data_IF_092772871679
#
_entry.id   IF_092772871679
#
_cell.length_a   1.000
_cell.length_b   1.000
_cell.length_c   1.000
_cell.angle_alpha   90.00
_cell.angle_beta   90.00
_cell.angle_gamma   90.00
#
_symmetry.space_group_name_H-M   'P 1'
#
loop_
_entity.id
_entity.type
_entity.pdbx_description
1 polymer ?
#
# COMPACT_ATOMS: atom_id res chain seq x y z
N UNK A 1 6.41 12.98 26.48
CA UNK A 1 6.74 13.19 25.08
C UNK A 1 6.67 13.70 24.17
N UNK A 2 7.11 15.12 23.68
CA UNK A 2 6.62 15.76 22.66
C UNK A 2 7.46 15.59 20.96
N UNK A 3 6.72 14.99 21.02
CA UNK A 3 6.65 14.85 18.77
C UNK A 3 7.70 15.59 18.71
N UNK A 4 9.16 15.36 18.14
CA UNK A 4 10.20 15.54 17.21
C UNK A 4 9.80 14.77 16.00
N UNK A 5 8.53 14.57 15.05
CA UNK A 5 8.09 14.23 13.93
C UNK A 5 9.31 15.05 13.15
N UNK A 6 10.39 13.93 12.84
CA UNK A 6 10.96 14.11 11.17
C UNK A 6 10.81 15.77 10.59
N UNK A 7 10.89 16.57 10.80
CA UNK A 7 11.07 18.22 10.20
C UNK A 7 11.79 17.63 9.06
N UNK A 8 12.78 16.60 9.06
CA UNK A 8 13.63 16.45 7.81
C UNK A 8 13.49 15.51 6.61
N UNK A 9 12.72 14.53 6.83
CA UNK A 9 12.03 13.90 5.73
C UNK A 9 11.03 14.79 4.85
N UNK A 10 10.27 15.23 5.51
CA UNK A 10 8.98 16.23 4.87
C UNK A 10 10.09 17.29 3.63
N UNK A 11 10.96 17.56 3.65
CA UNK A 11 11.98 18.29 2.61
C UNK A 11 12.71 17.14 1.78
N UNK A 12 12.82 16.08 1.89
CA UNK A 12 13.54 15.39 1.03
C UNK A 12 12.75 14.06 0.60
N UNK A 13 11.63 14.03 0.70
CA UNK A 13 10.72 13.04 0.09
C UNK A 13 9.35 13.61 -0.05
N UNK A 14 8.52 13.26 -1.00
CA UNK A 14 7.22 13.86 -1.44
C UNK A 14 6.37 13.19 -0.31
N UNK A 15 6.76 11.73 -0.27
CA UNK A 15 6.00 11.05 0.70
C UNK A 15 6.63 10.55 1.84
N UNK A 16 5.74 10.70 3.23
CA UNK A 16 6.69 10.91 4.50
C UNK A 16 5.43 10.36 4.98
N UNK A 17 5.85 9.63 6.57
CA UNK A 17 5.20 8.71 7.27
C UNK A 17 5.76 8.84 8.84
N UNK A 18 5.07 8.92 10.30
CA UNK A 18 5.71 8.82 11.28
C UNK A 18 6.70 7.14 11.43
N UNK A 19 6.14 6.33 10.77
CA UNK A 19 6.31 5.20 10.81
C UNK A 19 7.84 4.61 10.24
N UNK A 20 8.56 5.73 9.70
CA UNK A 20 9.84 5.45 8.49
C UNK A 20 10.95 6.23 9.93
N UNK A 21 12.42 5.50 9.70
CA UNK A 21 12.92 6.34 10.29
C UNK A 21 14.35 5.86 9.19
N UNK A 22 14.43 7.15 9.33
CA UNK A 22 15.70 7.81 7.45
C UNK A 22 17.04 7.56 8.36
N UNK A 23 18.09 6.81 7.51
CA UNK A 23 19.43 6.59 7.77
C UNK A 23 19.80 6.84 6.44
N UNK A 24 21.56 6.97 6.48
CA UNK A 24 22.47 7.30 5.55
C UNK A 24 22.06 6.18 4.05
N UNK A 25 21.48 5.17 4.15
CA UNK A 25 21.62 3.86 3.31
C UNK A 25 19.69 4.12 2.95
N UNK A 26 19.42 5.02 3.11
CA UNK A 26 18.11 4.86 2.81
C UNK A 26 16.69 5.01 4.00
N UNK A 27 15.51 4.74 3.67
CA UNK A 27 14.47 5.07 4.52
C UNK A 27 13.80 3.53 4.77
N UNK A 28 14.02 3.18 6.40
CA UNK A 28 13.32 2.01 7.55
C UNK A 28 12.19 2.19 7.74
N UNK A 29 11.37 1.47 7.64
CA UNK A 29 9.96 0.80 8.06
C UNK A 29 10.36 0.13 9.82
N UNK A 30 9.75 0.54 10.48
CA UNK A 30 10.35 0.19 11.98
C UNK A 30 9.27 -0.26 12.31
N UNK A 31 9.83 -1.33 12.94
CA UNK A 31 9.42 -2.90 13.22
C UNK A 31 8.36 -2.53 14.41
N UNK A 32 8.29 -1.54 15.06
CA UNK A 32 7.48 -1.42 16.36
C UNK A 32 5.84 -1.11 15.67
N UNK A 33 6.00 -0.63 14.49
CA UNK A 33 4.68 0.03 13.78
C UNK A 33 4.19 -1.00 13.12
N UNK A 34 4.74 -2.02 13.23
CA UNK A 34 4.03 -3.57 12.70
C UNK A 34 3.16 -4.29 13.98
N UNK A 35 1.70 -3.55 13.79
CA UNK A 35 1.20 -3.98 15.06
C UNK A 35 -0.28 -4.83 14.35
N UNK A 36 -0.81 -5.60 15.25
CA UNK A 36 -1.58 -6.36 15.23
C UNK A 36 -2.73 -6.09 16.28
N UNK A 37 -4.10 -5.61 15.79
CA UNK A 37 -5.53 -5.02 16.76
C UNK A 37 -6.56 -5.92 16.24
N UNK A 38 -7.30 -6.45 16.97
CA UNK A 38 -8.20 -7.62 16.40
C UNK A 38 -8.05 -8.23 15.34
N UNK A 39 -7.24 -9.13 15.26
CA UNK A 39 -6.69 -9.96 13.83
C UNK A 39 -6.82 -9.09 12.75
N UNK A 40 -6.57 -7.78 12.88
CA UNK A 40 -6.36 -7.08 11.78
C UNK A 40 -4.92 -6.08 12.02
N UNK A 41 -4.43 -5.91 10.56
CA UNK A 41 -2.95 -5.51 10.77
C UNK A 41 -3.52 -3.64 10.63
N UNK A 42 -2.68 -2.81 11.33
CA UNK A 42 -2.87 -1.51 11.61
C UNK A 42 -2.20 -0.72 10.54
N UNK A 43 -2.59 -0.08 10.09
CA UNK A 43 -1.73 -0.01 8.43
C UNK A 43 -0.96 1.40 9.03
N UNK A 44 0.19 2.06 8.06
CA UNK A 44 1.38 3.12 8.31
C UNK A 44 0.57 4.04 8.14
N UNK A 45 0.97 5.18 8.92
CA UNK A 45 0.44 6.56 8.15
C UNK A 45 1.34 7.16 7.29
N UNK A 46 0.27 7.72 6.14
CA UNK A 46 0.92 8.61 4.70
C UNK A 46 0.86 9.58 5.17
N UNK A 47 1.61 10.67 4.62
CA UNK A 47 1.17 11.88 4.16
C UNK A 47 2.16 12.20 3.22
N UNK A 48 1.99 13.05 2.02
CA UNK A 48 2.71 13.53 1.00
C UNK A 48 2.74 14.90 0.56
N UNK A 49 3.26 15.01 -0.27
CA UNK A 49 2.77 16.80 -0.75
C UNK A 49 1.77 16.83 -1.68
N UNK A 50 0.94 17.66 -1.78
CA UNK A 50 -0.12 17.86 -2.77
C UNK A 50 0.52 17.68 -4.04
N UNK A 51 -0.67 17.26 -4.78
CA UNK A 51 -0.19 17.05 -6.36
C UNK A 51 -1.54 17.98 -6.73
N UNK A 52 -0.88 18.73 -7.52
CA UNK A 52 -1.58 19.68 -8.54
C UNK A 52 -3.05 18.92 -9.60
N UNK A 53 -3.91 19.68 -9.15
CA UNK A 53 -5.10 19.49 -10.27
C UNK A 53 -6.25 18.40 -9.37
N UNK A 54 -5.21 17.38 -8.12
CA UNK A 54 -5.64 16.62 -7.62
C UNK A 54 -6.97 17.03 -7.05
N UNK A 55 -7.93 15.72 -7.47
CA UNK A 55 -9.22 16.08 -7.02
C UNK A 55 -9.71 14.34 -5.68
N UNK A 56 -9.06 13.54 -5.84
CA UNK A 56 -8.88 12.73 -5.19
C UNK A 56 -7.09 12.05 -5.58
N UNK A 57 -7.11 10.97 -4.62
CA UNK A 57 -5.72 10.14 -4.62
C UNK A 57 -6.32 8.75 -4.28
N UNK A 58 -5.59 7.67 -5.15
CA UNK A 58 -5.07 6.35 -5.01
C UNK A 58 -3.81 6.14 -4.00
N UNK A 59 -3.55 5.20 -3.39
CA UNK A 59 -1.78 4.45 -2.90
C UNK A 59 -2.34 3.42 -3.02
N UNK A 60 -0.73 3.12 -3.42
CA UNK A 60 -0.26 1.47 -4.01
C UNK A 60 0.82 0.92 -3.13
N UNK A 61 0.93 0.06 -2.45
CA UNK A 61 2.10 -0.68 -1.81
C UNK A 61 2.04 -1.87 -2.26
N UNK A 62 3.60 -1.83 -3.20
CA UNK A 62 4.21 -3.08 -3.57
C UNK A 62 5.83 -3.17 -3.20
N UNK A 63 5.61 -5.34 -2.97
CA UNK A 63 7.07 -5.87 -3.02
C UNK A 63 7.53 -5.97 -4.49
N UNK A 64 8.14 -5.74 -4.30
CA UNK A 64 8.90 -5.94 -6.14
C UNK A 64 10.12 -7.45 -5.67
N UNK A 65 10.53 -7.65 -4.20
CA UNK A 65 11.58 -8.50 -4.50
C UNK A 65 10.48 -9.65 -4.05
N UNK A 66 9.36 -9.77 -3.60
CA UNK A 66 8.55 -11.21 -3.46
C UNK A 66 8.94 -11.77 -4.55
N UNK A 67 9.36 -11.32 -6.11
CA UNK A 67 9.38 -12.30 -7.18
C UNK A 67 10.62 -13.42 -7.16
N UNK A 68 11.78 -13.17 -5.86
CA UNK A 68 12.45 -13.55 -5.79
C UNK A 68 12.41 -14.94 -4.73
N UNK A 69 10.95 -14.84 -4.36
CA UNK A 69 10.58 -15.90 -3.70
C UNK A 69 9.79 -16.46 -3.28
N UNK A 70 8.21 -15.94 -4.46
CA UNK A 70 7.44 -16.56 -4.94
C UNK A 70 6.85 -16.36 -6.28
N UNK A 71 7.90 -16.20 -7.31
CA UNK A 71 7.89 -16.00 -8.38
C UNK A 71 7.32 -14.80 -9.25
N UNK A 72 6.55 -13.85 -8.01
CA UNK A 72 5.91 -12.66 -8.48
C UNK A 72 5.65 -11.61 -7.28
N UNK A 73 5.75 -10.66 -8.08
CA UNK A 73 5.56 -9.16 -7.18
C UNK A 73 4.19 -9.82 -6.06
N UNK A 74 4.64 -8.75 -4.44
CA UNK A 74 3.52 -8.75 -3.73
C UNK A 74 2.28 -7.45 -3.59
N UNK A 75 1.47 -7.54 -3.73
CA UNK A 75 0.77 -5.97 -3.33
C UNK A 75 0.50 -6.53 -1.91
N UNK A 76 0.39 -5.29 -1.26
CA UNK A 76 0.29 -5.08 0.09
C UNK A 76 -0.65 -3.82 0.55
N UNK A 77 -0.73 -3.26 -0.35
CA UNK A 77 -2.00 -2.65 0.07
C UNK A 77 -2.46 -1.35 -1.21
N UNK A 78 -3.77 -1.78 -1.91
CA UNK A 78 -4.53 -1.57 -2.85
C UNK A 78 -5.41 0.22 -2.01
N UNK A 79 -5.56 1.41 -2.35
CA UNK A 79 -6.71 2.36 -1.43
C UNK A 79 -6.67 2.96 -2.68
N UNK A 80 -8.49 3.48 -2.81
CA UNK A 80 -9.03 4.90 -3.58
C UNK A 80 -9.71 5.85 -2.82
N UNK A 81 -10.13 6.75 -3.57
CA UNK A 81 -10.91 7.43 -3.22
C UNK A 81 -10.17 8.50 -2.21
N UNK A 82 -9.44 8.44 -1.68
CA UNK A 82 -8.62 9.11 -0.83
C UNK A 82 -8.75 11.08 -0.82
N UNK A 83 -9.45 11.52 -0.02
CA UNK A 83 -10.01 13.25 -0.27
C UNK A 83 -8.98 14.20 0.22
N UNK A 84 -7.82 13.49 1.16
CA UNK A 84 -6.86 14.16 1.85
C UNK A 84 -5.60 13.84 1.05
N UNK A 85 -4.65 14.72 1.55
CA UNK A 85 -3.27 14.46 0.75
C UNK A 85 -2.66 13.77 2.02
N UNK A 86 -3.42 12.62 2.79
CA UNK A 86 -3.00 12.10 4.15
C UNK A 86 -3.66 10.95 4.00
N UNK A 87 -3.26 9.45 4.65
CA UNK A 87 -3.43 8.45 5.27
C UNK A 87 -3.61 8.64 6.55
N UNK A 88 -4.40 8.44 7.77
CA UNK A 88 -3.90 8.23 9.24
C UNK A 88 -3.50 7.16 9.44
N UNK A 89 -2.34 7.00 10.58
CA UNK A 89 -2.63 5.68 11.30
C UNK A 89 -3.65 4.55 11.32
N UNK A 90 -3.39 3.68 10.89
CA UNK A 90 -4.26 2.73 10.87
C UNK A 90 -6.10 2.91 9.96
N UNK A 91 -5.54 3.55 8.94
CA UNK A 91 -6.43 4.29 7.85
C UNK A 91 -7.45 2.82 7.50
N UNK A 92 -6.49 2.25 7.55
CA UNK A 92 -7.59 0.40 6.90
C UNK A 92 -8.69 -0.19 7.64
N UNK A 93 -7.79 0.56 9.14
CA UNK A 93 -9.39 0.07 10.26
C UNK A 93 -10.13 0.59 10.17
N UNK A 94 -9.97 2.08 10.49
CA UNK A 94 -10.53 3.04 11.71
C UNK A 94 -11.37 4.31 9.83
N UNK A 95 -10.80 4.61 8.73
CA UNK A 95 -11.12 5.55 7.81
C UNK A 95 -12.23 4.67 7.06
N UNK A 96 -13.42 4.98 6.90
CA UNK A 96 -14.44 4.84 6.32
C UNK A 96 -14.74 5.45 4.89
N UNK A 97 -13.96 6.44 4.55
CA UNK A 97 -13.99 7.43 3.50
C UNK A 97 -13.22 6.85 2.36
N UNK A 98 -12.57 5.83 2.67
CA UNK A 98 -11.77 5.14 1.42
C UNK A 98 -12.38 3.73 1.36
N UNK A 99 -11.92 3.36 0.35
CA UNK A 99 -12.46 2.02 -0.59
C UNK A 99 -10.90 1.06 -0.72
N UNK A 100 -10.78 -0.06 -0.60
CA UNK A 100 -9.37 -0.98 -0.24
C UNK A 100 -9.62 -1.79 -1.45
N UNK A 101 -8.63 -2.10 -2.18
CA UNK A 101 -8.99 -3.55 -2.85
C UNK A 101 -8.14 -4.16 -2.64
N UNK A 102 -7.99 -5.90 -3.90
CA UNK A 102 -7.45 -6.82 -2.98
C UNK A 102 -5.82 -6.50 -3.13
N UNK A 103 -5.43 -7.01 -1.72
CA UNK A 103 -4.14 -7.92 -1.44
C UNK A 103 -3.36 -8.74 -2.12
N UNK A 104 -2.44 -9.31 -1.91
CA UNK A 104 -1.89 -10.27 -2.63
C UNK A 104 -2.46 -12.01 -1.96
N UNK A 105 -2.73 -11.84 -0.92
CA UNK A 105 -3.29 -12.71 -0.08
C UNK A 105 -4.50 -12.98 -0.43
N UNK A 106 -5.64 -12.60 -1.20
CA UNK A 106 -6.78 -12.77 -2.03
C UNK A 106 -6.39 -14.01 -2.50
N UNK A 107 -7.44 -15.04 -2.46
CA UNK A 107 -7.69 -16.36 -3.42
C UNK A 107 -7.28 -16.02 -4.95
N UNK A 108 -6.64 -17.06 -5.58
CA UNK A 108 -5.93 -16.71 -6.98
C UNK A 108 -7.49 -17.20 -7.88
N UNK A 109 -7.91 -16.35 -8.68
CA UNK A 109 -8.87 -17.20 -10.00
C UNK A 109 -8.61 -18.71 -10.56
N UNK A 110 -9.32 -19.36 -10.24
CA UNK A 110 -9.23 -20.91 -11.04
C UNK A 110 -9.53 -20.79 -12.48
N UNK A 111 -10.33 -19.28 -12.87
CA UNK A 111 -11.00 -19.60 -13.90
C UNK A 111 -10.36 -19.52 -15.09
N UNK A 112 -9.24 -20.31 -15.87
CA UNK A 112 -8.19 -20.66 -17.04
C UNK A 112 -8.87 -19.42 -18.31
N UNK A 113 -9.94 -18.66 -18.61
CA UNK A 113 -10.50 -18.09 -19.29
C UNK A 113 -9.75 -16.92 -19.01
N UNK A 114 -9.47 -16.36 -17.97
CA UNK A 114 -8.94 -14.74 -17.56
C UNK A 114 -7.44 -14.71 -17.30
N UNK A 115 -6.69 -15.23 -17.47
CA UNK A 115 -5.94 -15.99 -16.70
C UNK A 115 -5.70 -16.89 -15.35
N UNK A 116 -4.75 -17.77 -15.44
CA UNK A 116 -4.55 -17.63 -14.44
C UNK A 116 -3.73 -17.30 -13.65
N UNK A 117 -4.03 -16.88 -12.30
CA UNK A 117 -2.98 -16.50 -11.39
C UNK A 117 -2.09 -17.37 -10.70
N UNK A 118 -0.90 -17.64 -11.17
CA UNK A 118 0.01 -18.98 -10.65
C UNK A 118 0.05 -18.10 -9.29
N UNK A 119 -0.84 -18.94 -8.36
CA UNK A 119 -0.93 -18.84 -7.26
C UNK A 119 0.02 -19.65 -6.17
N UNK A 120 1.34 -18.61 -6.15
CA UNK A 120 2.50 -18.71 -5.31
C UNK A 120 2.61 -18.43 -4.37
N UNK A 121 1.44 -17.91 -3.66
CA UNK A 121 1.50 -17.56 -2.19
C UNK A 121 1.09 -18.88 -1.44
N UNK A 122 2.02 -19.22 -0.05
CA UNK A 122 1.54 -20.32 0.19
C UNK A 122 -0.05 -20.44 1.17
N UNK A 123 -0.11 -21.48 1.23
CA UNK A 123 -2.12 -21.12 1.56
C UNK A 123 -2.12 -20.94 2.99
N UNK A 124 -1.13 -20.94 3.63
CA UNK A 124 -1.33 -20.48 4.82
C UNK A 124 -1.71 -18.86 5.25
N UNK A 125 -1.49 -18.48 4.09
CA UNK A 125 -1.34 -16.88 3.93
C UNK A 125 -2.41 -16.32 3.31
N UNK A 126 -3.14 -17.34 2.76
CA UNK A 126 -4.09 -17.09 1.91
C UNK A 126 -5.55 -16.33 2.65
N UNK A 127 -6.34 -15.81 2.26
CA UNK A 127 -8.08 -15.11 3.24
C UNK A 127 -8.97 -14.78 1.82
N UNK A 128 -9.96 -14.70 2.88
CA UNK A 128 -11.12 -14.24 2.12
C UNK A 128 -11.12 -12.88 1.09
N UNK A 129 -11.55 -12.83 0.34
CA UNK A 129 -11.83 -11.37 -0.66
C UNK A 129 -11.60 -10.11 0.87
N UNK A 130 -13.06 -10.43 1.56
CA UNK A 130 -13.18 -9.70 2.64
C UNK A 130 -11.80 -8.95 3.77
N UNK A 131 -11.23 -10.36 4.06
CA UNK A 131 -9.83 -10.50 4.53
C UNK A 131 -8.71 -10.06 4.11
N UNK A 132 -8.60 -10.11 2.34
CA UNK A 132 -7.74 -9.84 1.46
C UNK A 132 -7.66 -8.31 0.99
N UNK A 133 -8.89 -7.26 1.16
CA UNK A 133 -9.46 -6.08 0.80
C UNK A 133 -9.28 -5.68 2.48
N UNK A 134 -7.69 -5.23 2.25
CA UNK A 134 -6.88 -4.76 3.44
C UNK A 134 -5.23 -4.24 3.50
N UNK A 135 -4.73 -4.06 4.42
CA UNK A 135 -3.51 -3.64 4.50
C UNK A 135 -2.92 -4.63 5.40
N UNK A 136 -2.02 -5.42 4.31
CA UNK A 136 -0.95 -6.48 4.77
C UNK A 136 0.49 -5.54 4.88
N UNK A 137 1.17 -5.63 6.52
CA UNK A 137 2.50 -4.83 6.60
C UNK A 137 3.46 -5.83 5.79
N UNK A 138 4.96 -5.22 5.65
CA UNK A 138 6.26 -5.94 5.57
C UNK A 138 6.08 -7.11 6.03
N UNK A 139 6.48 -8.69 5.67
CA UNK A 139 6.60 -9.56 6.08
C UNK A 139 7.61 -10.67 5.13
N UNK A 140 8.43 -9.76 4.76
CA UNK A 140 9.60 -11.03 4.25
C UNK A 140 9.80 -11.85 4.60
N UNK A 141 10.07 -13.27 3.81
CA UNK A 141 10.56 -14.45 4.87
C UNK A 141 12.13 -14.86 4.73
N UNK A 142 12.88 -13.84 4.06
CA UNK A 142 14.35 -14.81 3.79
C UNK A 142 14.79 -13.84 3.84
N UNK A 143 15.20 -12.35 3.51
CA UNK A 143 16.23 -11.40 3.67
C UNK A 143 15.13 -9.80 3.27
N UNK A 144 16.05 -9.01 4.26
CA UNK A 144 15.39 -7.15 4.41
C UNK A 144 15.07 -7.40 2.08
N UNK A 145 13.99 -6.81 2.50
CA UNK A 145 12.95 -6.65 1.10
C UNK A 145 13.18 -4.66 0.93
N UNK A 146 13.05 -4.59 -0.03
CA UNK A 146 12.59 -3.36 -0.30
C UNK A 146 11.10 -2.86 -1.26
N UNK A 147 10.60 -1.99 -0.30
CA UNK A 147 9.02 -1.83 -0.57
C UNK A 147 8.95 -0.33 -1.12
N UNK A 148 7.65 -0.67 -2.04
CA UNK A 148 7.10 1.01 -3.10
C UNK A 148 6.28 1.25 -2.58
N UNK A 149 6.08 2.00 -2.13
CA UNK A 149 4.48 3.64 -2.18
C UNK A 149 4.75 4.30 -3.47
N UNK A 150 3.42 4.17 -4.26
CA UNK A 150 2.95 4.97 -4.76
C UNK A 150 1.57 5.90 -4.60
N UNK A 151 1.59 7.12 -4.59
CA UNK A 151 0.11 7.70 -4.68
C UNK A 151 0.27 8.70 -6.23
N UNK A 152 -0.78 8.18 -6.68
CA UNK A 152 -1.15 8.88 -8.06
C UNK A 152 -2.50 10.22 -7.31
N UNK A 153 -2.32 10.86 -7.99
CA UNK A 153 -2.97 12.00 -7.95
C UNK A 153 -4.18 12.19 -8.84
N UNK A 154 -5.66 12.17 -8.98
CA UNK A 154 -6.42 12.06 -9.85
C UNK A 154 -7.31 13.36 -9.97
N UNK A 155 -7.71 13.66 -11.47
CA UNK A 155 -8.53 14.73 -11.68
C UNK A 155 -10.29 14.66 -11.79
N UNK A 156 -10.22 13.52 -10.92
CA UNK A 156 -11.30 12.60 -10.76
C UNK A 156 -11.93 12.82 -9.60
N UNK A 157 -12.77 13.39 -8.62
CA UNK A 157 -13.05 13.50 -6.99
C UNK A 157 -13.36 11.95 -6.85
N UNK A 158 -14.56 11.09 -7.66
CA UNK A 158 -14.63 9.62 -7.18
C UNK A 158 -14.20 8.80 -8.20
N UNK A 159 -13.97 7.39 -7.79
CA UNK A 159 -13.65 6.22 -8.68
C UNK A 159 -15.12 5.02 -8.27
N UNK A 160 -15.67 5.05 -9.39
CA UNK A 160 -16.72 3.71 -9.25
C UNK A 160 -16.13 2.53 -9.41
N UNK A 161 -15.64 2.06 -8.11
CA UNK A 161 -14.99 0.51 -8.18
C UNK A 161 -16.25 0.00 -7.24
N UNK A 162 -16.06 -1.22 -7.81
CA UNK A 162 -16.51 -2.64 -7.09
C UNK A 162 -16.11 -2.78 -5.76
N UNK A 163 -16.62 -3.37 -4.82
CA UNK A 163 -15.89 -4.42 -3.63
C UNK A 163 -15.29 -5.13 -4.05
N UNK A 164 -14.22 -5.24 -3.69
CA UNK A 164 -12.38 -6.39 -3.59
C UNK A 164 -12.09 -6.14 -5.03
N UNK A 165 -12.40 -5.23 -5.59
CA UNK A 165 -11.59 -4.44 -6.68
C UNK A 165 -9.84 -4.90 -6.81
N UNK A 166 -9.32 -4.99 -7.68
CA UNK A 166 -8.02 -5.81 -8.29
C UNK A 166 -7.17 -4.38 -8.32
N UNK A 167 -5.96 -4.63 -8.23
CA UNK A 167 -4.76 -3.32 -8.74
C UNK A 167 -5.26 -3.45 -10.49
N UNK A 168 -5.59 -4.21 -11.10
CA UNK A 168 -5.80 -3.97 -12.61
C UNK A 168 -7.25 -2.65 -13.01
N UNK A 169 -8.54 -3.38 -11.67
CA UNK A 169 -9.57 -2.38 -12.06
C UNK A 169 -9.33 -1.40 -11.59
N UNK A 170 -8.32 -0.93 -10.53
CA UNK A 170 -7.61 0.78 -9.93
C UNK A 170 -7.06 1.10 -11.70
N UNK A 171 -6.20 0.23 -11.48
CA UNK A 171 -5.37 0.75 -13.50
C UNK A 171 -5.89 1.38 -14.22
N UNK A 172 -7.11 0.23 -14.75
CA UNK A 172 -8.27 0.74 -15.65
C UNK A 172 -8.69 1.73 -15.37
N UNK A 173 -9.31 2.35 -14.11
CA UNK A 173 -9.77 3.63 -13.50
C UNK A 173 -8.67 5.08 -13.38
N UNK A 174 -7.45 4.68 -13.49
CA UNK A 174 -6.72 5.67 -13.31
C UNK A 174 -6.12 6.30 -14.18
N UNK A 175 -5.28 5.18 -15.24
CA UNK A 175 -4.63 5.62 -16.47
C UNK A 175 -4.88 6.88 -17.29
N UNK A 176 -5.79 7.42 -17.29
CA UNK A 176 -6.19 8.30 -18.25
C UNK A 176 -6.59 9.64 -17.21
N UNK A 177 -6.54 9.45 -15.86
CA UNK A 177 -7.18 10.38 -14.60
C UNK A 177 -6.13 10.30 -14.19
N UNK A 178 -4.81 10.37 -13.87
CA UNK A 178 -3.61 10.63 -12.90
C UNK A 178 -3.12 12.28 -13.89
N UNK A 179 -3.07 12.73 -12.86
CA UNK A 179 -2.31 14.40 -12.99
C UNK A 179 -1.18 14.28 -12.68
N UNK A 180 -0.70 13.26 -11.57
CA UNK A 180 0.86 13.10 -10.88
C UNK A 180 1.14 12.07 -10.07
N UNK A 181 2.02 11.97 -9.64
CA UNK A 181 2.16 10.52 -8.92
C UNK A 181 3.58 11.15 -8.15
N UNK A 182 3.34 10.53 -7.17
CA UNK A 182 4.70 10.64 -6.11
C UNK A 182 4.99 9.07 -5.64
N UNK A 183 6.30 8.74 -5.36
CA UNK A 183 6.98 7.47 -5.26
C UNK A 183 7.93 7.98 -3.99
N UNK A 184 7.77 6.66 -2.97
CA UNK A 184 8.59 6.27 -2.00
C UNK A 184 9.40 5.01 -2.16
N UNK A 185 10.51 4.95 -2.08
CA UNK A 185 11.10 3.22 -1.75
C UNK A 185 10.95 2.70 0.06
N UNK A 186 10.89 2.13 0.41
CA UNK A 186 11.35 2.16 1.98
C UNK A 186 12.07 0.37 2.25
N UNK A 187 13.00 0.30 2.95
CA UNK A 187 13.37 -1.06 3.37
C UNK A 187 13.22 -1.57 4.68
N UNK A 188 12.64 -2.73 4.88
CA UNK A 188 11.76 -3.35 5.94
C UNK A 188 12.76 -4.45 5.95
N UNK A 189 13.59 -4.89 7.19
CA UNK A 189 14.66 -5.89 7.39
C UNK A 189 13.55 -6.57 8.56
N UNK A 190 13.59 -8.17 8.46
CA UNK A 190 12.85 -9.03 9.33
C UNK A 190 13.29 -9.39 10.52
N UNK A 191 12.83 -9.27 12.16
CA UNK A 191 13.81 -9.51 12.92
C UNK A 191 13.95 -10.88 13.41
#
# INVERSE_FOLDING_TARGET
MRWIINMDMKKKHAIWSSCFSETADGVYLRNETVKMNNNRYESLDLTWDKIEDAKSYAVVMVDYEASRVIGQSFIHWVVANVKSNELAYAANINDKNIIQGLNSTAQGATESSKGVIIECVPGAFKNTPEAASDYLPPLPPDDTHLYTVRVYGLDVDHLDLAKHYTLTDLNEKIIHHTVGEHELHFWYKPQ
#
